data_IF_221798431805
#
_entry.id   IF_221798431805
#
_cell.length_a   1.000
_cell.length_b   1.000
_cell.length_c   1.000
_cell.angle_alpha   90.00
_cell.angle_beta   90.00
_cell.angle_gamma   90.00
#
_symmetry.space_group_name_H-M   'P 1'
#
loop_
_entity.id
_entity.type
_entity.pdbx_description
1 polymer ?
#
# COMPACT_ATOMS: atom_id res chain seq x y z
N UNK A 1 -46.05 -3.90 -48.60
CA UNK A 1 -46.38 -4.67 -48.02
C UNK A 1 -44.57 -5.03 -47.09
N UNK A 2 -44.29 -4.83 -46.06
CA UNK A 2 -43.01 -4.83 -45.14
C UNK A 2 -43.11 -6.50 -44.78
N UNK A 3 -41.84 -7.71 -45.17
CA UNK A 3 -41.85 -8.63 -44.66
C UNK A 3 -41.06 -8.52 -43.72
N UNK A 4 -40.64 -8.21 -42.75
CA UNK A 4 -40.21 -8.90 -41.70
C UNK A 4 -39.76 -10.30 -41.58
N UNK A 5 -38.56 -11.08 -42.04
CA UNK A 5 -38.21 -12.04 -41.19
C UNK A 5 -37.08 -12.61 -41.23
N UNK A 6 -36.73 -12.28 -40.27
CA UNK A 6 -35.71 -13.29 -39.02
C UNK A 6 -34.69 -13.72 -39.76
N UNK A 7 -33.23 -13.23 -39.98
CA UNK A 7 -32.14 -15.16 -39.97
C UNK A 7 -31.84 -14.60 -38.81
N UNK A 8 -32.24 -14.90 -37.74
CA UNK A 8 -30.88 -15.87 -36.91
C UNK A 8 -29.29 -15.00 -36.99
N UNK A 9 -29.27 -14.25 -35.93
CA UNK A 9 -27.12 -14.10 -35.74
C UNK A 9 -27.44 -13.96 -34.20
N UNK A 10 -27.47 -15.32 -33.61
CA UNK A 10 -26.11 -15.52 -32.49
C UNK A 10 -25.86 -15.02 -31.29
N UNK A 11 -26.17 -15.65 -30.65
CA UNK A 11 -26.17 -14.85 -28.91
C UNK A 11 -24.78 -14.50 -29.34
N UNK A 12 -24.37 -12.84 -28.90
CA UNK A 12 -23.63 -12.78 -28.42
C UNK A 12 -23.13 -12.90 -26.96
N UNK A 13 -21.46 -13.25 -26.99
CA UNK A 13 -21.64 -13.31 -25.15
C UNK A 13 -21.49 -12.13 -24.90
N UNK A 14 -22.27 -11.71 -23.57
CA UNK A 14 -22.24 -10.67 -22.93
C UNK A 14 -20.53 -10.75 -22.87
N UNK A 15 -20.08 -9.79 -23.30
CA UNK A 15 -18.80 -9.27 -22.55
C UNK A 15 -18.94 -8.30 -21.79
N UNK A 16 -19.08 -8.97 -20.72
CA UNK A 16 -19.60 -8.36 -19.26
C UNK A 16 -18.18 -8.02 -18.74
N UNK A 17 -17.90 -6.68 -18.56
CA UNK A 17 -16.22 -6.32 -18.47
C UNK A 17 -16.34 -6.49 -16.65
N UNK A 18 -17.62 -7.22 -15.69
CA UNK A 18 -16.99 -7.60 -15.07
C UNK A 18 -16.28 -9.47 -14.80
N UNK A 19 -16.10 -9.79 -15.62
CA UNK A 19 -15.36 -10.77 -15.60
C UNK A 19 -13.69 -11.10 -16.75
N UNK A 20 -13.58 -9.72 -16.20
CA UNK A 20 -11.76 -9.55 -16.40
C UNK A 20 -11.18 -9.74 -14.56
N UNK A 21 -11.33 -10.81 -14.52
CA UNK A 21 -11.21 -11.60 -13.33
C UNK A 21 -10.05 -12.74 -14.32
N UNK A 22 -8.56 -12.63 -13.56
CA UNK A 22 -7.70 -13.35 -14.23
C UNK A 22 -7.14 -12.89 -15.95
N UNK A 23 -6.28 -11.59 -16.11
CA UNK A 23 -5.08 -11.55 -16.75
C UNK A 23 -4.24 -10.57 -16.00
N UNK A 24 -3.29 -10.92 -15.48
CA UNK A 24 -1.77 -10.82 -16.14
C UNK A 24 -0.68 -9.94 -14.74
N UNK A 25 -1.48 -10.33 -13.71
CA UNK A 25 -0.16 -10.23 -12.20
C UNK A 25 0.19 -11.25 -11.39
N UNK A 26 1.43 -12.09 -12.14
CA UNK A 26 2.13 -12.75 -11.68
C UNK A 26 3.40 -12.09 -11.42
N UNK A 27 3.40 -10.86 -11.38
CA UNK A 27 4.53 -9.69 -11.33
C UNK A 27 4.29 -9.42 -9.73
N UNK A 28 4.77 -9.86 -8.96
CA UNK A 28 5.12 -9.38 -7.50
C UNK A 28 4.04 -9.10 -6.47
N UNK A 29 2.92 -9.84 -6.24
CA UNK A 29 2.48 -10.05 -4.85
C UNK A 29 2.99 -10.04 -3.92
N UNK A 30 3.82 -9.28 -3.24
CA UNK A 30 4.35 -9.09 -2.09
C UNK A 30 2.84 -8.55 -1.11
N UNK A 31 2.69 -9.26 -0.07
CA UNK A 31 1.46 -9.22 0.83
C UNK A 31 1.91 -7.74 0.85
N UNK A 32 0.79 -7.09 0.74
CA UNK A 32 0.87 -5.00 0.59
C UNK A 32 1.33 -4.66 2.62
N UNK A 33 1.11 -5.59 3.44
CA UNK A 33 1.00 -5.45 4.71
C UNK A 33 2.66 -5.57 4.87
N UNK A 34 3.10 -6.29 4.44
CA UNK A 34 4.51 -6.74 4.61
C UNK A 34 5.48 -5.53 3.25
N UNK A 35 4.89 -5.36 2.44
CA UNK A 35 5.63 -4.12 1.45
C UNK A 35 5.69 -2.62 2.30
N UNK A 36 4.45 -2.93 2.88
CA UNK A 36 4.19 -1.67 3.61
C UNK A 36 4.79 -1.06 4.46
N UNK A 37 4.78 -2.43 5.32
CA UNK A 37 5.15 -2.76 6.87
C UNK A 37 6.93 -2.56 6.97
N UNK A 38 7.58 -2.61 6.08
CA UNK A 38 8.87 -2.83 5.93
C UNK A 38 9.29 -1.32 5.35
N UNK A 39 8.67 -0.51 4.55
CA UNK A 39 8.71 0.71 4.25
C UNK A 39 8.69 1.66 5.11
N UNK A 40 7.48 1.43 6.84
CA UNK A 40 7.33 2.38 7.68
C UNK A 40 8.26 2.23 8.74
N UNK A 41 8.50 0.46 8.84
CA UNK A 41 9.87 0.45 9.46
C UNK A 41 11.10 1.46 9.11
N UNK A 42 11.32 0.84 8.15
CA UNK A 42 12.67 1.95 7.79
C UNK A 42 12.47 3.49 8.06
N UNK A 43 11.09 3.74 7.52
CA UNK A 43 11.45 5.39 7.64
C UNK A 43 11.17 5.66 9.29
N UNK A 44 10.52 4.93 10.21
CA UNK A 44 10.82 4.85 11.57
C UNK A 44 12.18 4.97 12.11
N UNK A 45 13.05 3.98 11.75
CA UNK A 45 13.87 4.05 12.26
C UNK A 45 15.23 5.29 11.41
N UNK A 46 15.00 5.40 10.26
CA UNK A 46 15.75 6.73 9.79
C UNK A 46 15.15 7.90 10.91
N UNK A 47 13.82 7.82 10.88
CA UNK A 47 13.54 9.30 11.87
C UNK A 47 14.07 9.36 13.04
N UNK A 48 14.14 8.24 13.80
CA UNK A 48 15.17 7.84 15.02
C UNK A 48 16.56 8.35 15.25
N UNK A 49 17.02 7.82 14.26
CA UNK A 49 18.46 8.22 13.54
C UNK A 49 18.66 9.55 13.60
N UNK A 50 17.60 10.44 12.58
CA UNK A 50 18.31 11.45 12.32
C UNK A 50 18.76 12.61 13.07
N UNK A 51 18.65 12.35 14.38
CA UNK A 51 19.25 13.67 15.72
C UNK A 51 20.59 13.45 15.82
N UNK A 52 20.84 12.05 15.32
CA UNK A 52 22.50 11.57 15.73
C UNK A 52 23.23 12.30 14.30
N UNK A 53 22.84 12.15 13.29
CA UNK A 53 23.51 12.29 12.42
C UNK A 53 23.37 14.04 11.71
N UNK A 54 21.90 14.33 12.23
CA UNK A 54 21.94 15.88 11.40
C UNK A 54 21.26 16.24 13.09
N UNK A 55 21.95 18.50 12.94
CA UNK A 55 21.68 19.07 13.56
C UNK A 55 19.97 18.91 13.62
N UNK A 56 19.38 19.60 14.91
CA UNK A 56 18.06 19.84 14.88
C UNK A 56 17.35 21.50 14.92
N UNK A 57 16.61 21.90 14.70
CA UNK A 57 16.24 23.33 14.72
C UNK A 57 15.67 23.82 16.05
N UNK A 58 17.21 24.52 17.12
CA UNK A 58 16.65 24.98 18.00
C UNK A 58 15.14 25.52 18.32
N UNK A 59 15.26 26.05 17.37
CA UNK A 59 14.34 27.54 16.99
C UNK A 59 12.63 27.31 17.04
N UNK A 60 12.36 25.74 16.89
CA UNK A 60 11.07 25.15 17.28
C UNK A 60 10.36 25.40 18.18
N UNK A 61 8.91 25.66 18.52
CA UNK A 61 8.15 25.71 19.32
C UNK A 61 8.04 24.45 20.76
N UNK A 62 8.52 23.27 20.10
CA UNK A 62 8.90 22.01 20.74
C UNK A 62 10.20 21.18 20.83
N UNK A 63 10.38 20.77 21.69
CA UNK A 63 11.55 20.12 21.54
C UNK A 63 12.01 19.15 20.44
N UNK A 64 12.44 19.18 19.46
CA UNK A 64 12.49 18.70 18.27
C UNK A 64 13.03 17.24 18.25
N UNK A 65 14.30 17.30 18.94
CA UNK A 65 14.60 15.88 19.25
C UNK A 65 13.67 15.04 20.09
N UNK A 66 12.37 15.30 20.82
CA UNK A 66 11.41 14.72 21.49
C UNK A 66 10.63 14.12 20.23
N UNK A 67 10.39 15.76 19.20
CA UNK A 67 9.37 15.22 18.32
C UNK A 67 9.45 13.94 17.24
N UNK A 68 10.93 13.77 16.98
CA UNK A 68 11.31 12.43 15.81
C UNK A 68 11.13 11.72 17.07
N UNK A 69 11.79 11.37 18.60
CA UNK A 69 11.75 10.11 19.02
C UNK A 69 9.75 9.58 18.80
N UNK A 70 8.88 10.73 19.41
CA UNK A 70 7.90 10.29 18.85
C UNK A 70 7.31 9.38 18.03
N UNK A 71 7.47 10.24 17.05
CA UNK A 71 6.97 9.88 15.76
C UNK A 71 8.05 8.86 14.97
N UNK A 72 8.80 8.57 14.92
CA UNK A 72 9.63 7.70 14.64
C UNK A 72 9.23 5.96 15.44
N UNK A 73 8.85 6.46 16.63
CA UNK A 73 8.81 5.36 17.68
C UNK A 73 7.15 5.04 17.17
N UNK A 74 6.23 5.67 16.84
CA UNK A 74 5.11 5.42 16.46
C UNK A 74 5.39 4.87 15.21
N UNK A 75 5.99 4.96 14.19
CA UNK A 75 6.73 4.36 12.75
C UNK A 75 6.85 2.98 13.22
N UNK A 76 7.71 2.66 14.07
CA UNK A 76 8.99 1.83 14.32
C UNK A 76 7.28 0.67 14.90
N UNK A 77 6.47 0.53 15.49
CA UNK A 77 5.25 0.47 16.06
C UNK A 77 3.99 -0.31 15.11
N UNK A 78 3.95 0.97 14.12
CA UNK A 78 3.00 0.38 12.98
C UNK A 78 3.79 -0.59 12.10
N UNK A 79 4.95 -0.44 11.54
CA UNK A 79 5.57 -1.36 11.01
C UNK A 79 5.68 -2.63 11.60
N UNK A 80 6.31 -2.65 12.78
CA UNK A 80 6.28 -3.74 13.32
C UNK A 80 4.69 -4.44 13.71
N UNK A 81 3.71 -4.13 13.61
CA UNK A 81 2.06 -4.33 13.55
C UNK A 81 1.77 -5.02 12.05
N UNK A 82 2.31 -4.12 11.40
CA UNK A 82 1.89 -4.69 9.96
C UNK A 82 2.90 -5.88 9.37
N UNK A 83 4.19 -5.89 9.59
CA UNK A 83 4.87 -7.09 9.80
C UNK A 83 4.17 -8.37 10.47
N UNK A 84 3.68 -8.52 11.96
CA UNK A 84 2.94 -9.46 12.64
C UNK A 84 1.91 -10.10 11.75
N UNK A 85 1.40 -8.86 10.62
CA UNK A 85 0.04 -9.63 10.08
C UNK A 85 0.46 -9.73 9.05
N UNK A 86 1.19 -9.46 8.36
CA UNK A 86 1.44 -10.55 7.03
C UNK A 86 2.47 -11.79 7.58
N UNK A 87 2.81 -11.86 8.51
CA UNK A 87 3.38 -13.21 8.92
C UNK A 87 2.55 -14.38 9.27
N UNK A 88 1.27 -13.90 9.31
CA UNK A 88 -0.07 -14.63 9.72
C UNK A 88 -0.70 -15.19 8.34
N UNK A 89 -0.28 -14.74 7.33
CA UNK A 89 -0.91 -15.40 6.16
C UNK A 89 0.30 -15.94 4.99
#
# INVERSE_FOLDING_TARGET
MSDDSLTQTQDEPIDDPREQTASGTDEYDLPIDLYAGAIILIMGALVLVTPLFTDMPSDAPWRPTSMNLISGTIYVLVGLVLLRRAERF
#
